data_IF_790858850233
#
_entry.id   IF_790858850233
#
_cell.length_a   1.000
_cell.length_b   1.000
_cell.length_c   1.000
_cell.angle_alpha   90.00
_cell.angle_beta   90.00
_cell.angle_gamma   90.00
#
_symmetry.space_group_name_H-M   'P 1'
#
loop_
_entity.id
_entity.type
_entity.pdbx_description
1 polymer ?
#
# COMPACT_ATOMS: atom_id res chain seq x y z
N UNK A 1 -7.18 -8.93 -25.19
CA UNK A 1 -8.99 -8.62 -25.82
C UNK A 1 -9.26 -8.08 -24.59
N UNK A 2 -9.76 -6.66 -25.16
CA UNK A 2 -10.72 -6.02 -24.12
C UNK A 2 -11.73 -6.63 -23.54
N UNK A 3 -12.16 -6.91 -22.12
CA UNK A 3 -13.25 -7.40 -22.11
C UNK A 3 -15.03 -6.56 -21.93
N UNK A 4 -15.64 -7.88 -22.90
CA UNK A 4 -16.43 -6.79 -23.11
C UNK A 4 -17.64 -6.28 -21.90
N UNK A 5 -17.72 -4.97 -22.39
CA UNK A 5 -18.76 -3.52 -22.01
C UNK A 5 -19.88 -4.35 -21.16
N UNK A 6 -20.04 -4.58 -19.98
CA UNK A 6 -21.06 -4.89 -18.96
C UNK A 6 -20.85 -6.13 -18.59
N UNK A 7 -19.90 -7.00 -18.69
CA UNK A 7 -19.47 -8.12 -18.01
C UNK A 7 -18.77 -7.49 -16.35
N UNK A 8 -19.41 -7.76 -15.34
CA UNK A 8 -19.06 -7.88 -13.88
C UNK A 8 -18.69 -9.00 -13.76
N UNK A 9 -17.09 -9.15 -13.18
CA UNK A 9 -16.45 -10.60 -13.49
C UNK A 9 -16.88 -11.14 -11.67
N UNK A 10 -18.33 -11.42 -12.20
CA UNK A 10 -18.84 -12.27 -10.87
C UNK A 10 -18.76 -13.53 -10.37
N UNK A 11 -19.21 -14.48 -11.86
CA UNK A 11 -19.14 -15.96 -11.20
C UNK A 11 -18.21 -16.75 -11.95
N UNK A 12 -17.08 -16.22 -12.75
CA UNK A 12 -16.22 -17.18 -13.42
C UNK A 12 -14.53 -17.40 -12.97
N UNK A 13 -13.94 -18.89 -13.30
CA UNK A 13 -12.34 -18.88 -12.21
C UNK A 13 -11.95 -17.46 -12.49
N UNK A 14 -12.13 -16.85 -13.19
CA UNK A 14 -11.40 -15.72 -13.71
C UNK A 14 -11.08 -14.41 -12.65
N UNK A 15 -11.96 -14.68 -12.05
CA UNK A 15 -12.41 -13.89 -10.99
C UNK A 15 -11.21 -14.03 -9.67
N UNK A 16 -10.83 -14.65 -9.40
CA UNK A 16 -9.74 -14.19 -8.30
C UNK A 16 -8.78 -13.78 -8.87
N UNK A 17 -7.93 -13.98 -10.37
CA UNK A 17 -6.95 -13.37 -11.11
C UNK A 17 -7.09 -12.35 -11.69
N UNK A 18 -8.68 -11.68 -11.88
CA UNK A 18 -8.66 -10.38 -12.55
C UNK A 18 -8.98 -9.47 -10.75
N UNK A 19 -9.15 -9.93 -9.52
CA UNK A 19 -9.14 -9.61 -8.27
C UNK A 19 -7.77 -9.29 -8.06
N UNK A 20 -6.76 -9.80 -8.06
CA UNK A 20 -5.45 -9.91 -7.93
C UNK A 20 -4.60 -9.24 -9.10
N UNK A 21 -5.05 -8.81 -9.71
CA UNK A 21 -4.63 -7.76 -10.93
C UNK A 21 -5.17 -6.30 -10.44
N UNK A 22 -6.02 -6.44 -9.95
CA UNK A 22 -6.74 -5.13 -9.76
C UNK A 22 -5.73 -4.51 -8.46
N UNK A 23 -5.95 -5.69 -7.07
CA UNK A 23 -5.10 -5.40 -6.41
C UNK A 23 -3.55 -4.69 -5.94
N UNK A 24 -2.90 -5.59 -7.17
CA UNK A 24 -1.73 -5.26 -7.57
C UNK A 24 -1.51 -3.74 -8.23
N UNK A 25 -2.69 -3.72 -8.87
CA UNK A 25 -3.14 -2.20 -9.37
C UNK A 25 -3.27 -0.64 -8.75
N UNK A 26 -3.89 -1.11 -7.71
CA UNK A 26 -4.39 -0.32 -6.48
C UNK A 26 -2.75 -0.15 -5.76
N UNK A 27 -2.51 -1.28 -5.26
CA UNK A 27 -1.27 -1.25 -4.59
C UNK A 27 -0.06 0.12 -5.21
N UNK A 28 0.11 -0.38 -6.84
CA UNK A 28 0.37 0.81 -7.76
C UNK A 28 0.42 2.08 -7.52
N UNK A 29 -1.03 2.09 -7.19
CA UNK A 29 -1.62 3.42 -7.52
C UNK A 29 -1.19 4.10 -5.96
N UNK A 30 -1.33 3.57 -5.01
CA UNK A 30 -0.70 4.49 -3.85
C UNK A 30 0.38 4.54 -3.41
N UNK A 31 1.80 3.52 -4.48
CA UNK A 31 3.12 3.63 -4.28
C UNK A 31 3.42 5.25 -5.32
N UNK A 32 3.00 4.73 -6.57
CA UNK A 32 2.97 6.25 -7.19
C UNK A 32 2.39 7.71 -6.93
N UNK A 33 1.14 7.56 -5.86
CA UNK A 33 0.87 8.86 -5.30
C UNK A 33 2.18 8.62 -3.90
N UNK A 34 2.61 7.99 -3.33
CA UNK A 34 3.49 8.53 -2.14
C UNK A 34 4.49 9.65 -3.06
N UNK A 35 4.97 8.79 -4.21
CA UNK A 35 6.64 9.46 -4.57
C UNK A 35 6.13 10.33 -4.95
N UNK A 36 4.54 10.93 -5.59
CA UNK A 36 4.31 11.96 -5.92
C UNK A 36 4.68 13.06 -5.03
N UNK A 37 4.14 12.39 -3.86
CA UNK A 37 4.01 13.52 -2.68
C UNK A 37 5.56 13.92 -2.23
N UNK A 38 6.85 13.08 -2.96
CA UNK A 38 7.75 13.59 -2.23
C UNK A 38 8.49 14.09 -3.71
N UNK A 39 8.17 13.96 -4.85
CA UNK A 39 8.98 14.57 -5.42
C UNK A 39 8.42 15.43 -6.56
N UNK A 40 6.70 15.77 -6.48
CA UNK A 40 5.91 16.30 -7.09
C UNK A 40 5.81 16.41 -8.73
N UNK A 41 6.29 15.30 -9.20
CA UNK A 41 6.84 15.06 -10.62
C UNK A 41 5.16 14.22 -11.31
N UNK A 42 5.18 15.24 -12.06
CA UNK A 42 3.93 14.74 -13.03
C UNK A 42 3.87 13.56 -13.55
N UNK A 43 4.49 12.94 -13.82
CA UNK A 43 5.04 11.53 -14.18
C UNK A 43 4.55 10.24 -13.37
N UNK A 44 4.80 10.81 -12.08
CA UNK A 44 4.56 9.60 -11.01
C UNK A 44 2.96 10.01 -10.65
N UNK A 45 2.11 11.18 -10.70
CA UNK A 45 0.87 11.39 -10.20
C UNK A 45 0.05 10.53 -11.95
N UNK A 46 0.53 10.84 -13.17
CA UNK A 46 -0.16 9.98 -13.98
C UNK A 46 0.31 8.62 -14.09
N UNK A 47 1.62 8.13 -13.71
CA UNK A 47 1.35 6.66 -13.34
C UNK A 47 0.46 6.42 -12.38
N UNK A 48 0.09 7.06 -11.34
CA UNK A 48 -0.80 6.56 -10.05
C UNK A 48 -2.45 6.37 -10.59
N UNK A 49 -2.72 7.31 -11.49
CA UNK A 49 -4.32 7.55 -12.33
C UNK A 49 -3.90 6.24 -13.34
N UNK A 50 -3.19 6.00 -13.80
CA UNK A 50 -3.45 4.71 -14.72
C UNK A 50 -3.30 3.58 -14.14
N UNK A 51 -2.59 3.09 -12.89
CA UNK A 51 -3.03 2.33 -12.07
C UNK A 51 -3.98 2.24 -11.48
N UNK A 52 -4.68 3.45 -11.21
CA UNK A 52 -5.81 3.33 -10.74
C UNK A 52 -7.14 3.03 -11.41
N UNK A 53 -7.28 3.38 -12.71
CA UNK A 53 -7.74 3.12 -13.88
C UNK A 53 -8.08 1.90 -14.21
N UNK A 54 -6.76 1.23 -14.39
CA UNK A 54 -6.53 -0.38 -14.24
C UNK A 54 -7.69 -0.89 -12.93
N UNK A 55 -7.38 -0.65 -12.11
CA UNK A 55 -7.70 -1.64 -10.97
C UNK A 55 -9.40 -0.85 -10.95
N UNK A 56 -10.05 0.02 -11.27
CA UNK A 56 -10.95 0.23 -11.44
C UNK A 56 -11.91 -0.19 -12.64
N UNK A 57 -10.87 -0.37 -13.61
CA UNK A 57 -12.14 -1.22 -14.99
C UNK A 57 -12.47 -2.52 -14.19
N UNK A 58 -11.64 -3.08 -13.17
CA UNK A 58 -11.81 -4.77 -13.16
C UNK A 58 -12.86 -4.72 -11.49
N UNK A 59 -13.45 -3.94 -11.92
CA UNK A 59 -14.70 -3.41 -10.34
C UNK A 59 -14.35 -3.66 -8.80
N UNK A 60 -13.02 -2.95 -8.40
CA UNK A 60 -12.38 -3.39 -7.26
C UNK A 60 -12.13 -1.42 -6.60
N UNK A 61 -13.59 -0.95 -7.35
CA UNK A 61 -13.99 0.66 -6.20
C UNK A 61 -14.30 0.52 -4.88
N UNK A 62 -14.74 -0.80 -4.63
CA UNK A 62 -15.14 -0.86 -3.08
C UNK A 62 -13.31 -1.11 -2.14
N UNK A 63 -12.34 -1.29 -3.09
CA UNK A 63 -11.14 -1.30 -1.83
C UNK A 63 -10.42 -0.30 -2.28
N UNK A 64 -10.67 0.18 -3.69
CA UNK A 64 -9.39 0.96 -3.68
C UNK A 64 -9.64 2.40 -2.86
N UNK A 65 -9.00 2.60 -1.83
CA UNK A 65 -9.16 3.03 -0.34
C UNK A 65 -10.02 4.46 -0.79
N UNK A 66 -11.56 4.72 -0.40
CA UNK A 66 -11.77 5.83 -0.18
C UNK A 66 -10.97 7.17 -0.57
N UNK A 67 -9.80 7.21 0.32
CA UNK A 67 -8.87 8.23 0.40
C UNK A 67 -8.13 8.60 -0.98
N UNK A 68 -8.04 7.20 -1.73
CA UNK A 68 -7.51 7.67 -3.52
C UNK A 68 -8.26 8.14 -4.17
N UNK A 69 -9.61 7.50 -4.23
CA UNK A 69 -10.50 8.19 -4.90
C UNK A 69 -10.97 9.41 -4.96
N UNK A 70 -10.97 10.10 -3.61
CA UNK A 70 -11.43 11.31 -2.81
C UNK A 70 -10.30 12.50 -3.08
N UNK A 71 -8.96 12.43 -3.05
CA UNK A 71 -7.73 12.67 -3.53
C UNK A 71 -7.88 13.16 -5.01
N UNK A 72 -8.32 11.99 -5.31
CA UNK A 72 -8.06 12.06 -7.35
C UNK A 72 -9.03 12.45 -7.80
N UNK A 73 -10.53 12.64 -6.94
CA UNK A 73 -11.43 13.73 -7.19
C UNK A 73 -11.30 15.09 -6.68
N UNK A 74 -10.97 15.02 -5.58
CA UNK A 74 -10.06 16.66 -5.51
C UNK A 74 -9.26 16.74 -6.57
N UNK A 75 -8.40 16.33 -6.77
CA UNK A 75 -7.32 16.75 -7.77
C UNK A 75 -8.08 16.67 -9.55
N UNK A 76 -9.09 15.83 -9.87
CA UNK A 76 -9.87 16.22 -10.89
C UNK A 76 -10.30 17.67 -11.01
N UNK A 77 -11.40 17.89 -10.19
CA UNK A 77 -11.82 18.75 -9.85
C UNK A 77 -11.32 19.97 -9.55
N UNK A 78 -10.56 20.21 -8.99
CA UNK A 78 -9.38 21.44 -8.97
C UNK A 78 -8.83 21.57 -10.73
N UNK A 79 -8.82 20.89 -11.03
CA UNK A 79 -8.35 20.88 -12.58
C UNK A 79 -9.19 21.05 -13.60
N UNK A 80 -10.72 20.53 -13.57
CA UNK A 80 -12.08 21.43 -13.94
C UNK A 80 -12.29 22.47 -13.82
N UNK A 81 -11.84 23.01 -12.30
CA UNK A 81 -12.38 24.74 -12.07
C UNK A 81 -10.81 25.63 -12.78
N UNK A 82 -9.51 24.93 -13.39
CA UNK A 82 -8.71 25.75 -13.89
C UNK A 82 -8.90 26.19 -15.78
N UNK A 83 -9.86 24.86 -16.32
CA UNK A 83 -10.01 24.54 -17.31
C UNK A 83 -11.69 25.38 -17.75
N UNK A 84 -12.33 25.71 -16.57
CA UNK A 84 -13.42 26.27 -17.05
C UNK A 84 -13.27 27.90 -16.09
N UNK A 85 -12.34 28.60 -17.32
CA UNK A 85 -12.25 29.97 -17.10
C UNK A 85 -13.13 31.06 -15.87
N UNK A 86 -12.77 30.84 -14.50
CA UNK A 86 -12.80 31.82 -13.64
C UNK A 86 -11.70 32.58 -13.37
N UNK A 87 -12.43 33.74 -13.51
CA UNK A 87 -11.72 35.26 -13.44
C UNK A 87 -10.99 34.61 -11.75
N UNK A 88 -9.77 34.29 -11.62
CA UNK A 88 -8.78 34.23 -10.08
C UNK A 88 -7.66 33.67 -10.54
N UNK A 89 -7.20 34.14 -9.34
CA UNK A 89 -5.96 33.11 -9.27
C UNK A 89 -6.28 31.74 -9.07
N UNK A 90 -5.76 30.90 -9.68
CA UNK A 90 -5.88 29.18 -9.48
C UNK A 90 -5.97 28.78 -7.20
N UNK A 91 -6.44 28.13 -7.15
CA UNK A 91 -6.63 28.00 -5.84
C UNK A 91 -4.96 27.23 -5.18
N UNK A 92 -4.27 27.68 -4.05
CA UNK A 92 -3.36 26.86 -4.25
C UNK A 92 -3.48 25.15 -4.25
N UNK A 93 -3.45 24.44 -5.30
CA UNK A 93 -3.81 23.47 -5.29
C UNK A 93 -2.65 22.26 -4.61
N UNK A 94 -1.32 22.84 -4.13
CA UNK A 94 -0.88 22.05 -4.34
C UNK A 94 0.58 21.28 -5.18
N UNK A 95 -0.28 21.65 -6.73
CA UNK A 95 0.21 20.92 -7.70
C UNK A 95 1.74 21.95 -8.33
N UNK A 96 2.25 20.51 -8.70
CA UNK A 96 3.53 21.21 -10.11
C UNK A 96 2.94 22.17 -11.13
N UNK A 97 3.50 23.44 -11.28
CA UNK A 97 2.90 24.27 -12.27
C UNK A 97 3.22 22.88 -13.91
N UNK A 98 2.30 23.62 -14.35
CA UNK A 98 2.13 22.85 -16.47
C UNK A 98 3.73 23.79 -16.93
N UNK A 99 5.31 23.24 -16.95
CA UNK A 99 6.17 24.03 -17.40
C UNK A 99 6.85 23.71 -18.57
N UNK A 100 6.22 22.50 -18.96
CA UNK A 100 6.95 21.52 -20.56
C UNK A 100 5.40 20.98 -21.29
N UNK A 101 5.57 20.70 -22.58
CA UNK A 101 4.38 19.77 -23.24
C UNK A 101 4.12 18.70 -22.61
N UNK A 102 5.43 17.83 -22.39
CA UNK A 102 5.95 16.48 -21.47
C UNK A 102 4.64 16.99 -20.11
N UNK A 103 4.64 18.03 -19.06
CA UNK A 103 3.96 17.85 -18.25
C UNK A 103 2.15 17.94 -18.88
N UNK A 104 2.19 18.35 -19.77
CA UNK A 104 0.68 18.37 -20.65
C UNK A 104 0.27 17.50 -20.78
N UNK A 105 0.80 16.23 -21.66
CA UNK A 105 0.92 15.39 -21.73
C UNK A 105 -0.04 14.21 -20.61
N UNK A 106 0.68 14.47 -19.77
CA UNK A 106 0.65 13.23 -18.17
C UNK A 106 -0.60 14.24 -17.95
N UNK A 107 -0.77 15.67 -18.00
CA UNK A 107 -2.23 16.12 -17.63
C UNK A 107 -2.83 15.54 -18.17
N UNK A 108 -2.97 15.42 -19.72
CA UNK A 108 -4.03 15.15 -20.37
C UNK A 108 -4.09 13.35 -20.20
N UNK A 109 -2.87 12.58 -20.06
CA UNK A 109 -3.22 11.06 -19.59
C UNK A 109 -3.61 11.04 -18.43
N UNK A 110 -3.95 11.84 -17.04
CA UNK A 110 -4.65 12.18 -16.18
C UNK A 110 -6.20 12.13 -16.19
N UNK A 111 -6.55 13.34 -17.42
CA UNK A 111 -8.18 13.57 -17.46
C UNK A 111 -8.84 12.62 -18.25
N UNK A 112 -7.90 11.79 -19.10
CA UNK A 112 -8.38 10.48 -19.93
C UNK A 112 -8.96 9.48 -18.71
N UNK A 113 -8.39 8.96 -17.66
CA UNK A 113 -8.72 8.26 -16.89
C UNK A 113 -10.04 8.39 -16.02
N UNK A 114 -11.25 7.69 -17.44
CA UNK A 114 -12.57 8.86 -17.05
C UNK A 114 -13.13 7.75 -15.76
N UNK A 115 -13.18 6.58 -16.10
CA UNK A 115 -13.71 5.85 -14.89
C UNK A 115 -13.33 6.16 -13.58
N UNK A 116 -12.21 6.51 -12.91
CA UNK A 116 -11.60 7.77 -11.57
C UNK A 116 -12.17 8.90 -11.73
N UNK A 117 -12.50 9.65 -13.10
CA UNK A 117 -12.62 10.70 -13.09
C UNK A 117 -13.97 11.47 -13.04
N UNK A 118 -15.38 10.49 -13.77
CA UNK A 118 -16.58 10.29 -13.59
C UNK A 118 -17.25 10.05 -12.38
N UNK A 119 -16.59 9.51 -11.93
CA UNK A 119 -16.72 7.78 -10.55
C UNK A 119 -17.08 6.61 -11.38
N UNK A 120 -16.62 5.47 -11.11
CA UNK A 120 -17.92 4.41 -11.45
C UNK A 120 -19.19 4.76 -11.07
N UNK A 121 -20.09 5.56 -11.84
CA UNK A 121 -21.43 6.05 -11.13
C UNK A 121 -21.44 4.51 -11.04
N UNK A 122 -21.80 3.79 -9.74
CA UNK A 122 -22.59 3.00 -9.67
C UNK A 122 -23.96 2.77 -10.34
N UNK A 123 -23.93 1.62 -11.49
CA UNK A 123 -24.82 1.44 -11.99
C UNK A 123 -26.04 1.25 -10.78
N UNK A 124 -27.05 2.64 -11.60
CA UNK A 124 -28.72 2.64 -10.95
C UNK A 124 -29.14 1.80 -10.09
N UNK A 125 -28.46 1.09 -8.88
CA UNK A 125 -29.14 0.43 -8.11
C UNK A 125 -28.94 0.12 -6.53
N UNK A 126 -28.03 1.22 -6.49
CA UNK A 126 -27.69 1.74 -5.19
C UNK A 126 -28.35 2.94 -4.89
N UNK A 127 -29.42 2.82 -5.00
CA UNK A 127 -30.69 4.30 -4.08
C UNK A 127 -29.66 4.68 -2.87
N UNK A 128 -29.08 5.56 -2.99
CA UNK A 128 -29.27 6.72 -1.71
C UNK A 128 -29.40 6.03 -0.11
N UNK A 129 -29.17 5.06 0.08
CA UNK A 129 -28.56 4.90 1.55
C UNK A 129 -27.38 5.68 1.69
N UNK A 130 -27.24 6.61 1.28
CA UNK A 130 -26.21 7.84 1.80
C UNK A 130 -26.65 8.00 3.16
N UNK A 131 -26.97 7.78 4.37
CA UNK A 131 -27.05 7.26 5.71
C UNK A 131 -26.32 6.02 6.30
N UNK A 132 -25.20 6.12 5.09
CA UNK A 132 -24.19 5.59 5.48
C UNK A 132 -23.29 6.38 6.31
N UNK A 133 -23.74 6.59 7.58
CA UNK A 133 -22.83 7.12 8.71
C UNK A 133 -21.49 6.59 8.71
N UNK A 134 -20.40 6.87 8.29
CA UNK A 134 -19.40 6.31 8.24
C UNK A 134 -18.92 6.03 9.95
N UNK A 135 -19.28 4.64 9.81
CA UNK A 135 -18.86 3.85 10.80
C UNK A 135 -17.58 4.64 11.74
N UNK A 136 -17.86 6.04 12.32
CA UNK A 136 -16.35 6.54 12.45
C UNK A 136 -16.01 5.80 13.60
N UNK A 137 -14.86 4.97 13.33
CA UNK A 137 -13.81 4.45 13.67
C UNK A 137 -13.93 3.94 15.22
N UNK A 138 -14.61 3.94 15.82
CA UNK A 138 -14.92 4.20 17.61
C UNK A 138 -14.06 3.67 18.33
N UNK A 139 -13.13 4.29 18.91
CA UNK A 139 -11.56 3.78 19.16
C UNK A 139 -12.20 3.46 20.83
N UNK A 140 -11.86 2.32 21.58
CA UNK A 140 -11.73 2.14 22.74
C UNK A 140 -11.06 2.00 23.61
N UNK A 141 -10.83 2.06 24.78
CA UNK A 141 -10.00 2.37 25.44
C UNK A 141 -9.46 0.60 25.94
N UNK A 142 -8.65 0.21 26.21
CA UNK A 142 -7.78 -0.64 25.74
C UNK A 142 -8.06 -1.81 27.12
N UNK A 143 -7.97 -0.44 28.07
CA UNK A 143 -8.51 -1.12 29.76
C UNK A 143 -9.58 -2.32 29.95
N UNK A 144 -10.07 -3.20 30.68
CA UNK A 144 -10.98 -4.05 31.01
C UNK A 144 -11.59 -3.07 31.66
N UNK A 145 -13.01 -2.20 31.32
CA UNK A 145 -13.87 -1.82 32.50
C UNK A 145 -13.59 -0.55 32.30
N UNK A 146 -13.10 -0.08 30.96
CA UNK A 146 -12.95 1.63 30.71
C UNK A 146 -14.10 1.64 29.53
N UNK A 147 -15.03 2.21 29.60
CA UNK A 147 -16.46 2.75 28.38
C UNK A 147 -16.20 3.71 27.67
N UNK A 148 -14.61 4.08 28.14
CA UNK A 148 -14.27 5.89 27.16
C UNK A 148 -14.15 5.23 26.23
N UNK A 149 -14.98 5.91 25.00
CA UNK A 149 -14.14 5.89 23.46
C UNK A 149 -14.43 7.25 23.08
N UNK A 150 -13.67 7.37 21.67
CA UNK A 150 -13.12 8.67 21.19
C UNK A 150 -13.51 8.04 19.02
N UNK A 151 -14.03 8.91 18.84
CA UNK A 151 -13.93 9.16 17.29
C UNK A 151 -12.30 9.74 16.72
N UNK A 152 -11.65 10.30 17.67
CA UNK A 152 -10.55 11.36 17.14
C UNK A 152 -9.54 11.10 18.05
N UNK A 153 -8.40 10.04 16.90
CA UNK A 153 -7.47 9.38 17.83
C UNK A 153 -6.19 9.93 18.37
N UNK A 154 -6.38 11.23 18.47
CA UNK A 154 -5.19 12.13 19.65
C UNK A 154 -6.16 12.48 20.86
N UNK A 155 -7.05 12.25 20.78
CA UNK A 155 -7.67 12.06 22.43
C UNK A 155 -7.33 10.82 22.90
N UNK A 156 -6.78 9.55 22.55
CA UNK A 156 -6.18 8.47 23.06
C UNK A 156 -4.41 8.37 23.14
N UNK A 157 -3.81 7.70 24.12
CA UNK A 157 -2.83 7.62 23.56
C UNK A 157 -2.29 6.18 23.62
N UNK A 158 -1.66 5.74 22.62
CA UNK A 158 -1.09 4.30 22.06
C UNK A 158 -0.01 3.84 22.83
N UNK A 159 -0.31 2.87 22.85
CA UNK A 159 1.09 1.90 23.62
C UNK A 159 2.18 2.09 23.03
N UNK A 160 3.22 2.72 23.92
CA UNK A 160 4.57 3.01 23.16
C UNK A 160 4.93 1.85 23.17
N UNK A 161 4.79 0.50 23.40
CA UNK A 161 5.88 -0.69 23.39
C UNK A 161 6.03 -1.08 21.74
N UNK A 162 6.51 -1.83 22.02
CA UNK A 162 6.91 -2.90 20.31
C UNK A 162 5.94 -3.94 20.13
N UNK A 163 4.68 -3.90 20.96
CA UNK A 163 3.62 -4.98 20.56
C UNK A 163 3.16 -4.40 18.92
N UNK A 164 2.38 -5.86 18.66
CA UNK A 164 1.88 -5.67 16.90
C UNK A 164 0.89 -4.89 16.66
N UNK A 165 0.91 -3.78 15.32
CA UNK A 165 0.51 -2.62 15.13
C UNK A 165 -1.58 -3.27 15.89
N UNK A 166 -1.84 -4.37 14.97
CA UNK A 166 -3.09 -5.15 15.42
C UNK A 166 -3.08 -5.34 17.26
N UNK A 167 -2.22 -5.44 17.92
CA UNK A 167 -2.60 -5.59 19.33
C UNK A 167 -2.19 -4.61 20.26
N UNK A 168 -2.00 -3.47 19.85
CA UNK A 168 -1.43 -2.12 20.34
C UNK A 168 -2.85 -1.58 20.29
N UNK A 169 -2.83 -1.38 21.89
CA UNK A 169 -4.02 -1.17 22.38
C UNK A 169 -4.02 0.79 22.78
N UNK A 170 -5.43 1.59 22.80
CA UNK A 170 -5.58 2.78 22.93
C UNK A 170 -6.11 2.90 24.15
N UNK A 171 -5.29 4.23 24.86
CA UNK A 171 -5.79 4.40 26.29
C UNK A 171 -6.59 6.17 26.20
N UNK A 172 -7.57 5.88 27.10
CA UNK A 172 -7.73 7.25 27.33
C UNK A 172 -7.11 8.24 28.04
N UNK A 173 -6.27 7.58 29.14
CA UNK A 173 -5.37 8.12 30.08
C UNK A 173 -4.15 7.23 30.54
N UNK A 174 -3.05 8.03 30.80
CA UNK A 174 -1.78 7.33 31.31
C UNK A 174 -2.31 5.76 32.58
N UNK A 175 -3.06 6.51 33.64
CA UNK A 175 -4.13 5.50 34.52
C UNK A 175 -4.22 4.06 34.10
N UNK A 176 -4.90 4.41 32.70
CA UNK A 176 -5.66 3.29 32.04
C UNK A 176 -4.57 2.15 31.61
N UNK A 177 -3.52 2.77 31.06
CA UNK A 177 -2.27 2.39 30.73
C UNK A 177 -1.76 1.28 31.40
N UNK A 178 -1.13 2.65 32.58
CA UNK A 178 -0.64 1.80 34.08
C UNK A 178 -1.63 0.27 34.57
N UNK A 179 -2.62 0.62 34.74
CA UNK A 179 -3.30 -0.62 35.52
C UNK A 179 -4.14 -1.35 34.28
N UNK A 180 -3.67 -1.54 33.23
CA UNK A 180 -3.96 -2.76 31.92
C UNK A 180 -2.42 -3.28 31.97
N UNK A 181 -1.42 -2.42 32.25
CA UNK A 181 -0.03 -3.41 32.36
C UNK A 181 0.15 -4.33 32.52
N UNK A 182 -0.48 -4.89 33.77
CA UNK A 182 0.04 -6.22 34.02
C UNK A 182 -0.53 -7.03 32.89
N UNK A 183 -1.75 -6.81 32.47
CA UNK A 183 -2.15 -8.30 31.78
C UNK A 183 -1.85 -7.91 30.32
N UNK A 184 -1.68 -6.59 29.92
CA UNK A 184 -1.14 -6.07 28.10
C UNK A 184 0.74 -6.94 28.30
N UNK A 185 1.73 -6.42 29.34
CA UNK A 185 2.92 -7.01 29.35
C UNK A 185 3.51 -8.19 28.77
N UNK A 186 2.84 -9.14 28.83
CA UNK A 186 2.65 -10.50 28.04
C UNK A 186 2.98 -10.18 26.67
N UNK A 187 1.79 -9.18 26.01
CA UNK A 187 1.61 -9.01 24.70
C UNK A 187 2.89 -7.98 24.01
N UNK A 188 2.72 -6.74 25.07
CA UNK A 188 3.73 -6.04 25.01
C UNK A 188 4.91 -6.24 25.05
N UNK A 189 5.43 -7.57 25.53
CA UNK A 189 6.74 -8.25 25.49
C UNK A 189 7.47 -7.98 24.56
N UNK A 190 8.85 -7.66 24.28
CA UNK A 190 9.72 -7.34 22.75
C UNK A 190 9.20 -8.86 22.64
N UNK A 191 9.15 -9.33 21.30
CA UNK A 191 9.38 -10.25 20.65
C UNK A 191 11.17 -10.56 20.82
N UNK A 192 11.63 -11.01 21.35
CA UNK A 192 13.11 -11.12 21.71
C UNK A 192 13.69 -11.05 20.43
N UNK A 193 14.22 -9.95 20.74
CA UNK A 193 14.98 -9.14 19.12
C UNK A 193 15.61 -10.23 18.72
N UNK A 194 16.34 -11.07 19.06
CA UNK A 194 16.97 -12.32 18.66
C UNK A 194 16.31 -13.63 17.92
N UNK A 195 15.34 -13.87 18.27
CA UNK A 195 13.64 -14.56 17.30
C UNK A 195 13.77 -13.59 16.16
N UNK A 196 13.28 -12.51 16.07
CA UNK A 196 13.12 -11.71 14.61
C UNK A 196 14.23 -11.16 14.15
N UNK A 197 15.11 -11.93 14.26
CA UNK A 197 16.66 -11.36 13.27
C UNK A 197 16.87 -12.74 12.29
N UNK A 198 16.46 -13.51 12.57
CA UNK A 198 16.32 -14.79 11.60
C UNK A 198 15.48 -14.94 10.45
N UNK A 199 15.24 -14.90 9.04
CA UNK A 199 14.52 -15.32 8.16
C UNK A 199 14.72 -16.43 7.30
N UNK A 200 14.29 -17.69 7.68
CA UNK A 200 14.18 -19.18 6.90
C UNK A 200 13.04 -18.32 5.64
N UNK A 201 13.34 -18.39 4.40
CA UNK A 201 12.57 -18.88 3.32
C UNK A 201 12.82 -19.57 1.94
N UNK A 202 12.00 -20.09 1.17
CA UNK A 202 12.85 -20.98 0.33
C UNK A 202 13.12 -20.11 -0.84
N UNK A 203 14.19 -20.44 -1.71
CA UNK A 203 14.60 -19.89 -2.48
C UNK A 203 13.89 -20.52 -3.93
N UNK A 204 14.12 -19.94 -5.02
CA UNK A 204 13.47 -20.17 -6.60
C UNK A 204 13.42 -21.39 -6.50
N UNK A 205 14.74 -22.16 -6.56
CA UNK A 205 15.37 -23.77 -6.52
C UNK A 205 14.45 -24.44 -5.41
N UNK A 206 13.70 -24.43 -4.29
CA UNK A 206 13.05 -24.88 -3.69
C UNK A 206 14.11 -25.07 -1.99
N UNK A 207 15.22 -24.50 -2.36
CA UNK A 207 16.27 -24.87 -0.91
C UNK A 207 15.56 -23.59 0.19
N UNK A 208 16.26 -24.14 0.84
CA UNK A 208 15.65 -23.42 2.13
C UNK A 208 16.72 -22.46 2.24
N UNK A 209 16.58 -21.39 2.49
CA UNK A 209 17.90 -20.36 2.91
C UNK A 209 17.34 -19.69 4.30
N UNK A 210 18.73 -19.42 5.19
CA UNK A 210 18.60 -18.50 6.37
C UNK A 210 19.08 -17.49 6.32
N UNK A 211 19.03 -16.25 6.86
CA UNK A 211 19.30 -14.81 6.49
C UNK A 211 19.22 -14.24 7.64
N UNK A 212 20.39 -13.31 8.74
CA UNK A 212 20.77 -13.09 9.44
C UNK A 212 20.71 -11.39 9.23
N UNK A 213 19.72 -10.81 9.96
CA UNK A 213 18.89 -9.59 10.07
C UNK A 213 19.63 -8.76 11.06
N UNK A 214 20.82 -9.28 12.30
CA UNK A 214 21.19 -8.66 13.57
C UNK A 214 21.77 -7.70 13.06
N UNK A 215 22.40 -7.10 12.32
CA UNK A 215 22.76 -6.01 11.71
C UNK A 215 21.84 -4.79 11.30
N UNK A 216 20.38 -5.07 11.02
CA UNK A 216 19.50 -4.10 10.46
C UNK A 216 19.00 -3.18 11.54
N UNK A 217 18.49 -2.02 11.40
CA UNK A 217 17.48 -1.24 11.63
C UNK A 217 15.88 -1.83 11.56
N UNK A 218 15.05 -2.08 12.83
CA UNK A 218 13.70 -2.52 12.19
C UNK A 218 13.09 -2.06 11.25
N UNK A 219 13.27 -1.04 10.39
CA UNK A 219 12.25 -0.49 9.44
C UNK A 219 12.88 -1.70 8.65
N UNK A 220 14.07 -2.16 8.22
CA UNK A 220 14.68 -2.37 7.16
C UNK A 220 14.54 -4.00 7.53
N UNK A 221 13.98 -4.94 8.54
CA UNK A 221 13.85 -5.72 9.23
C UNK A 221 12.97 -5.81 8.39
N UNK A 222 11.43 -5.60 8.76
CA UNK A 222 10.32 -5.72 8.12
C UNK A 222 10.16 -5.78 6.57
N UNK A 223 10.97 -5.12 6.34
CA UNK A 223 10.93 -4.73 4.45
C UNK A 223 11.49 -6.14 4.37
N UNK A 224 12.84 -6.93 4.67
CA UNK A 224 13.10 -8.34 4.46
C UNK A 224 12.29 -9.38 4.17
N UNK A 225 11.60 -9.23 5.59
CA UNK A 225 10.28 -10.35 6.31
C UNK A 225 9.60 -9.78 4.79
N UNK A 226 9.47 -9.00 4.50
CA UNK A 226 8.11 -8.50 3.15
C UNK A 226 8.45 -9.31 1.96
N UNK A 227 9.76 -9.06 1.48
CA UNK A 227 10.34 -9.64 0.28
C UNK A 227 10.75 -11.38 0.65
N UNK A 228 11.13 -11.71 1.71
CA UNK A 228 11.41 -12.78 1.73
C UNK A 228 10.24 -13.60 1.78
N UNK A 229 8.92 -13.27 2.23
CA UNK A 229 7.40 -13.60 2.09
C UNK A 229 6.85 -13.91 0.70
N UNK A 230 7.77 -13.30 0.21
CA UNK A 230 7.13 -13.28 -1.67
C UNK A 230 8.06 -14.18 -2.23
N UNK A 231 9.27 -14.76 -1.87
CA UNK A 231 9.60 -15.93 -2.43
C UNK A 231 8.92 -17.19 -3.09
N UNK A 232 8.07 -17.47 -2.04
CA UNK A 232 7.39 -18.51 -2.51
C UNK A 232 6.25 -17.93 -3.67
N UNK A 233 5.77 -16.75 -3.70
CA UNK A 233 4.99 -16.54 -4.40
C UNK A 233 5.45 -16.43 -6.03
N UNK A 234 6.79 -15.79 -5.99
CA UNK A 234 7.62 -16.16 -7.25
C UNK A 234 7.50 -17.06 -7.54
N UNK A 235 7.90 -18.36 -6.84
CA UNK A 235 8.48 -19.57 -7.11
C UNK A 235 6.99 -20.09 -7.55
N UNK A 236 6.09 -19.93 -7.22
CA UNK A 236 4.73 -20.77 -8.11
C UNK A 236 4.19 -20.00 -9.45
N UNK A 237 4.20 -18.42 -9.44
CA UNK A 237 3.77 -17.76 -10.49
C UNK A 237 4.07 -18.36 -11.82
N UNK A 238 4.07 -18.95 -12.58
CA UNK A 238 4.86 -18.88 -13.74
C UNK A 238 5.00 -17.86 -14.81
N UNK A 239 3.69 -16.60 -14.38
CA UNK A 239 3.46 -15.61 -14.87
C UNK A 239 4.55 -14.25 -14.58
N UNK A 240 5.45 -14.48 -13.54
CA UNK A 240 6.70 -13.83 -13.22
C UNK A 240 7.22 -13.14 -14.13
N UNK A 241 7.14 -11.62 -13.96
CA UNK A 241 8.39 -11.12 -15.15
C UNK A 241 9.35 -11.77 -15.17
N UNK A 242 10.20 -11.88 -16.43
CA UNK A 242 11.88 -12.77 -16.18
C UNK A 242 12.68 -11.50 -15.89
N UNK A 243 12.69 -10.11 -15.57
CA UNK A 243 13.35 -9.39 -15.04
C UNK A 243 13.30 -9.26 -13.35
N UNK A 244 11.92 -9.58 -13.13
CA UNK A 244 11.49 -10.04 -11.46
C UNK A 244 12.29 -11.14 -10.91
N UNK A 245 12.46 -12.06 -11.69
CA UNK A 245 12.65 -13.51 -11.39
C UNK A 245 14.23 -13.20 -11.66
N UNK A 246 14.91 -12.55 -12.55
CA UNK A 246 16.52 -12.43 -12.39
C UNK A 246 17.17 -11.77 -11.28
N UNK A 247 16.37 -10.51 -10.47
CA UNK A 247 16.45 -9.83 -9.40
C UNK A 247 16.47 -10.64 -8.22
N UNK A 248 15.48 -11.75 -8.23
CA UNK A 248 15.80 -12.53 -6.75
C UNK A 248 16.28 -13.45 -7.27
N UNK A 249 16.45 -14.11 -8.07
CA UNK A 249 17.90 -14.83 -8.49
C UNK A 249 19.52 -14.16 -8.10
N UNK A 250 19.59 -12.87 -8.35
CA UNK A 250 20.39 -12.01 -7.65
C UNK A 250 20.64 -12.28 -6.89
N UNK A 251 19.70 -11.56 -5.86
CA UNK A 251 19.47 -11.82 -4.30
C UNK A 251 19.84 -12.86 -3.42
N UNK A 252 19.13 -14.19 -3.88
CA UNK A 252 19.44 -15.58 -3.26
C UNK A 252 21.00 -15.76 -3.82
N UNK A 253 21.92 -15.19 -4.66
CA UNK A 253 23.29 -15.55 -4.93
C UNK A 253 24.13 -14.94 -3.62
N UNK A 254 23.43 -13.66 -3.87
CA UNK A 254 23.88 -12.75 -2.44
C UNK A 254 23.53 -13.34 -1.20
N UNK A 255 22.57 -13.79 -0.87
CA UNK A 255 22.53 -14.76 0.28
C UNK A 255 23.03 -15.86 0.16
N UNK A 256 23.01 -16.50 -0.26
CA UNK A 256 23.60 -18.36 -0.53
C UNK A 256 25.25 -18.24 -0.83
N UNK A 257 26.47 -17.67 -0.77
CA UNK A 257 27.00 -17.28 -1.41
C UNK A 257 27.89 -16.50 -0.89
N UNK A 258 28.59 -16.81 0.34
CA UNK A 258 29.87 -16.55 1.04
C UNK A 258 31.08 -16.36 0.90
N UNK A 259 30.98 -17.01 -0.80
CA UNK A 259 32.02 -17.13 -1.55
C UNK A 259 32.90 -15.89 -1.95
N UNK A 260 32.76 -15.05 -2.46
CA UNK A 260 33.01 -14.17 -3.13
C UNK A 260 33.11 -12.54 -1.72
N UNK A 261 32.74 -12.63 -0.86
CA UNK A 261 32.63 -11.71 0.03
C UNK A 261 31.57 -10.85 -0.14
N UNK A 262 30.26 -11.10 -0.54
CA UNK A 262 29.39 -10.94 -0.56
C UNK A 262 28.21 -10.88 0.63
N UNK A 263 28.09 -9.41 1.98
CA UNK A 263 27.55 -9.66 2.52
C UNK A 263 26.37 -9.48 3.19
N UNK A 264 25.81 -10.12 4.33
CA UNK A 264 24.29 -9.51 4.44
C UNK A 264 24.43 -7.65 4.17
N UNK A 265 24.46 -6.90 4.21
CA UNK A 265 25.23 -5.74 3.80
C UNK A 265 25.03 -5.63 2.44
N UNK A 266 24.83 -6.70 1.24
CA UNK A 266 24.82 -6.28 0.12
C UNK A 266 23.63 -7.11 -0.21
N UNK A 267 22.83 -8.32 0.23
CA UNK A 267 21.51 -8.12 0.33
C UNK A 267 20.65 -7.20 0.77
N UNK A 268 20.51 -6.15 1.98
CA UNK A 268 20.40 -5.53 2.09
C UNK A 268 20.50 -4.10 1.28
N UNK A 269 21.72 -3.58 0.63
CA UNK A 269 21.51 -2.97 -0.56
C UNK A 269 20.85 -3.09 -1.38
N UNK A 270 20.53 -4.22 -1.89
CA UNK A 270 19.13 -4.94 -2.89
C UNK A 270 18.02 -4.72 -2.44
N UNK A 271 17.50 -4.83 -1.39
CA UNK A 271 16.34 -4.27 -0.49
C UNK A 271 15.91 -3.08 -0.62
N UNK A 272 17.11 -2.33 -0.58
CA UNK A 272 17.20 -0.61 -0.78
C UNK A 272 16.66 -0.62 -2.00
N UNK A 273 17.46 -0.84 -2.99
CA UNK A 273 17.45 -1.13 -4.72
C UNK A 273 16.10 -1.40 -5.04
N UNK A 274 14.94 -2.20 -4.55
CA UNK A 274 14.27 -2.68 -4.19
C UNK A 274 13.34 -1.66 -5.98
N UNK A 275 13.16 -2.71 -6.77
CA UNK A 275 12.71 -1.10 -7.33
C UNK A 275 11.14 -0.83 -7.28
N UNK A 276 11.12 0.32 -7.11
CA UNK A 276 10.07 0.70 -6.41
C UNK A 276 8.66 0.17 -7.31
N UNK A 277 8.55 0.01 -8.54
CA UNK A 277 7.89 -0.46 -9.38
C UNK A 277 7.33 -1.85 -9.92
N UNK A 278 8.10 -3.23 -9.33
CA UNK A 278 7.88 -4.01 -8.84
C UNK A 278 6.90 -4.53 -7.54
N UNK A 279 5.80 -4.61 -7.58
CA UNK A 279 5.01 -4.82 -6.84
C UNK A 279 4.03 -6.41 -6.75
N UNK A 280 4.57 -7.09 -5.38
CA UNK A 280 4.22 -8.58 -4.91
C UNK A 280 2.93 -8.39 -4.53
N UNK A 281 2.28 -9.27 -5.26
CA UNK A 281 0.48 -9.28 -4.59
C UNK A 281 0.46 -9.94 -3.52
N UNK A 282 -0.01 -9.27 -2.17
CA UNK A 282 -0.31 -9.71 -1.20
C UNK A 282 -1.18 -10.62 -1.36
N UNK A 283 -0.46 -11.73 -0.30
CA UNK A 283 -1.34 -13.08 0.02
C UNK A 283 -1.95 -12.71 1.71
#
# INVERSE_FOLDING_TARGET
>A
MPPPHGSTISSGPDKALARNIAEANLFLCKVNLRTFQDTFAWADLAAAFRHGEASARLGLFGTASYMAVSKIKKFVLAQIHIGDRMSGPPPDTGLPPITSAQDAAYVDEILWCLTLAKGAAPSAHYEDDSDDESDEDVLACGRPGCDNTTTTPSDFKRCGGKCPMHLKPYYCSKECQKQDWQRHKAECRRLDASEEKHITFTTLQGKQAELDLSGLKNSKVEVAKHVAGSYDFVRKDKRVPPSLAAFFGEMEAAASENKNGQTPEEFVRMIEKWPKHFVLPHH
#
